data_IF_650932463417
#
_entry.id   IF_650932463417
#
_cell.length_a   1.000
_cell.length_b   1.000
_cell.length_c   1.000
_cell.angle_alpha   90.00
_cell.angle_beta   90.00
_cell.angle_gamma   90.00
#
_symmetry.space_group_name_H-M   'P 1'
#
loop_
_entity.id
_entity.type
_entity.pdbx_description
1 polymer ?
#
# COMPACT_ATOMS: atom_id res chain seq x y z
N UNK A 1 -22.15 12.84 -8.52
CA UNK A 1 -21.10 12.72 -9.91
C UNK A 1 -20.05 13.12 -9.39
N UNK A 2 -19.64 14.06 -8.36
CA UNK A 2 -18.09 14.12 -7.69
C UNK A 2 -17.55 13.13 -7.08
N UNK A 3 -18.45 12.15 -6.36
CA UNK A 3 -17.54 11.05 -5.42
C UNK A 3 -17.51 10.08 -6.57
N UNK A 4 -18.11 9.58 -7.48
CA UNK A 4 -17.41 8.61 -8.81
C UNK A 4 -16.02 8.95 -9.34
N UNK A 5 -15.53 10.10 -8.98
CA UNK A 5 -14.28 10.85 -9.71
C UNK A 5 -13.20 10.74 -8.78
N UNK A 6 -13.50 10.59 -7.38
CA UNK A 6 -12.77 10.73 -6.23
C UNK A 6 -12.10 9.49 -5.69
N UNK A 7 -13.48 8.54 -6.46
CA UNK A 7 -13.04 7.32 -5.78
C UNK A 7 -12.53 6.67 -7.74
N UNK A 8 -12.66 6.40 -8.52
CA UNK A 8 -11.96 5.65 -9.84
C UNK A 8 -11.02 6.49 -10.49
N UNK A 9 -10.84 7.78 -10.52
CA UNK A 9 -10.27 8.64 -11.29
C UNK A 9 -10.33 10.08 -11.48
N UNK A 10 -8.86 10.64 -10.72
CA UNK A 10 -7.55 10.07 -10.27
C UNK A 10 -7.33 9.70 -8.89
N UNK A 11 -8.60 9.31 -8.46
CA UNK A 11 -8.74 8.97 -6.72
C UNK A 11 -8.13 7.62 -6.59
N UNK A 12 -8.71 6.97 -5.21
CA UNK A 12 -7.91 5.55 -4.62
C UNK A 12 -8.22 4.85 -5.19
N UNK A 13 -9.05 4.20 -6.12
CA UNK A 13 -8.52 3.26 -6.83
C UNK A 13 -7.25 2.38 -8.26
N UNK A 14 -7.28 4.10 -8.79
CA UNK A 14 -6.31 3.89 -9.72
C UNK A 14 -5.15 4.09 -8.75
N UNK A 15 -5.01 4.99 -7.87
CA UNK A 15 -3.48 5.26 -7.08
C UNK A 15 -3.29 4.31 -6.60
N UNK A 16 -3.87 3.25 -5.51
CA UNK A 16 -3.44 2.13 -5.32
C UNK A 16 -3.31 0.81 -6.16
N UNK A 17 -3.98 0.65 -7.41
CA UNK A 17 -3.45 -0.38 -8.14
C UNK A 17 -2.24 0.24 -8.72
N UNK A 18 -1.96 1.24 -9.63
CA UNK A 18 -0.86 1.93 -9.63
C UNK A 18 0.46 1.79 -8.73
N UNK A 19 0.12 2.03 -7.77
CA UNK A 19 1.36 2.11 -6.78
C UNK A 19 2.07 0.73 -6.71
N UNK A 20 1.00 -0.03 -6.71
CA UNK A 20 0.82 -1.85 -6.48
C UNK A 20 1.92 -2.42 -7.83
N UNK A 21 1.99 -1.89 -8.99
CA UNK A 21 2.45 -2.03 -10.19
C UNK A 21 4.41 -1.48 -9.76
N UNK A 22 3.90 0.14 -9.60
CA UNK A 22 5.53 0.36 -9.22
C UNK A 22 6.06 0.17 -8.41
N UNK A 23 5.75 -0.12 -7.23
CA UNK A 23 6.37 -1.78 -6.19
C UNK A 23 6.31 -2.54 -7.03
N UNK A 24 5.69 -3.67 -7.87
CA UNK A 24 6.26 -4.38 -8.78
C UNK A 24 8.19 -4.20 -9.16
N UNK A 25 7.63 -3.21 -10.08
CA UNK A 25 8.61 -2.39 -11.14
C UNK A 25 9.78 -2.46 -10.06
N UNK A 26 9.97 -1.53 -8.89
CA UNK A 26 11.16 -1.31 -8.24
C UNK A 26 11.64 -2.85 -7.92
N UNK A 27 10.95 -3.66 -7.32
CA UNK A 27 11.42 -5.08 -7.30
C UNK A 27 12.06 -5.90 -7.93
N UNK A 28 11.69 -5.20 -9.18
CA UNK A 28 12.16 -6.53 -10.19
C UNK A 28 13.39 -5.39 -10.81
N UNK A 29 13.05 -4.53 -10.88
CA UNK A 29 14.61 -3.75 -11.01
C UNK A 29 15.63 -3.94 -10.20
N UNK A 30 15.25 -3.73 -8.96
CA UNK A 30 16.39 -4.24 -7.71
C UNK A 30 16.92 -5.48 -7.75
N UNK A 31 15.98 -6.65 -8.11
CA UNK A 31 16.27 -7.57 -9.08
C UNK A 31 17.63 -8.15 -9.40
N UNK A 32 17.05 -6.95 -10.81
CA UNK A 32 18.04 -6.53 -11.69
C UNK A 32 19.36 -6.86 -11.93
N UNK A 33 19.36 -5.41 -11.24
CA UNK A 33 20.69 -4.79 -10.33
C UNK A 33 21.25 -5.99 -9.72
N UNK A 34 20.81 -7.04 -8.85
CA UNK A 34 21.24 -7.31 -8.03
C UNK A 34 21.70 -9.16 -8.71
N UNK A 35 21.57 -9.64 -10.20
CA UNK A 35 21.78 -10.29 -10.48
C UNK A 35 20.85 -11.93 -9.92
N UNK A 36 19.89 -11.35 -9.68
CA UNK A 36 18.68 -12.35 -9.24
C UNK A 36 17.48 -12.01 -9.98
N UNK A 37 16.88 -13.39 -10.07
CA UNK A 37 15.62 -13.37 -10.82
C UNK A 37 14.48 -12.61 -10.19
N UNK A 38 14.04 -11.50 -10.05
CA UNK A 38 13.30 -10.92 -9.92
C UNK A 38 11.53 -11.71 -9.72
N UNK A 39 11.08 -10.83 -8.58
CA UNK A 39 9.26 -11.75 -8.45
C UNK A 39 8.26 -11.48 -8.76
N UNK A 40 7.53 -12.33 -9.58
CA UNK A 40 6.37 -11.98 -10.68
C UNK A 40 5.23 -10.93 -10.16
N UNK A 41 4.70 -10.65 -10.85
CA UNK A 41 3.61 -9.47 -10.93
C UNK A 41 2.77 -9.38 -10.03
N UNK A 42 2.26 -10.90 -9.99
CA UNK A 42 1.39 -11.23 -8.61
C UNK A 42 1.56 -11.05 -7.27
N UNK A 43 2.92 -11.26 -7.22
CA UNK A 43 3.84 -11.38 -5.88
C UNK A 43 3.32 -10.03 -4.69
N UNK A 44 3.05 -9.09 -5.27
CA UNK A 44 2.94 -8.15 -4.33
C UNK A 44 1.38 -8.16 -3.78
N UNK A 45 0.52 -8.74 -4.98
CA UNK A 45 -1.19 -8.62 -4.10
C UNK A 45 -0.86 -10.22 -3.09
N UNK A 46 -0.63 -11.31 -3.40
CA UNK A 46 0.18 -11.84 -2.54
C UNK A 46 0.50 -11.38 -0.95
N UNK A 47 1.64 -10.72 -1.12
CA UNK A 47 1.97 -10.25 -0.04
C UNK A 47 1.23 -9.77 0.84
N UNK A 48 0.13 -8.70 -0.07
CA UNK A 48 -0.33 -7.69 0.84
C UNK A 48 -1.72 -9.14 1.56
N UNK A 49 -2.59 -9.50 0.90
CA UNK A 49 -3.26 -10.75 1.65
C UNK A 49 -2.78 -11.22 2.93
N UNK A 50 -1.12 -11.75 2.91
CA UNK A 50 -0.65 -12.20 3.60
C UNK A 50 -0.48 -11.50 4.87
N UNK A 51 -0.26 -10.43 4.75
CA UNK A 51 -0.07 -9.08 5.76
C UNK A 51 -1.22 -9.43 6.60
N UNK A 52 -2.54 -9.18 6.15
CA UNK A 52 -3.52 -8.98 6.51
C UNK A 52 -4.34 -9.75 7.09
N UNK A 53 -3.73 -11.10 7.07
CA UNK A 53 -3.91 -12.63 7.58
C UNK A 53 -3.55 -12.81 9.00
N UNK A 54 -2.29 -11.81 9.04
CA UNK A 54 -1.31 -12.22 10.33
C UNK A 54 -1.93 -11.07 11.21
N UNK A 55 -1.73 -12.20 12.38
CA UNK A 55 -2.10 -11.07 13.41
C UNK A 55 -1.29 -10.05 14.26
N UNK A 56 -2.28 -9.10 14.63
CA UNK A 56 -1.81 -7.85 14.78
C UNK A 56 -0.70 -7.83 16.09
N UNK A 57 0.24 -8.16 16.51
CA UNK A 57 1.53 -7.88 17.31
C UNK A 57 1.36 -6.73 18.17
N UNK A 58 0.68 -6.55 19.86
CA UNK A 58 0.97 -5.42 19.96
C UNK A 58 1.45 -5.38 21.17
N UNK A 59 2.70 -4.50 21.93
CA UNK A 59 3.67 -4.98 22.34
C UNK A 59 3.15 -5.02 23.90
N UNK A 60 2.69 -5.18 25.17
CA UNK A 60 1.95 -5.36 26.07
C UNK A 60 2.31 -3.71 27.07
N UNK A 61 3.45 -2.95 26.95
CA UNK A 61 3.61 -1.96 27.58
C UNK A 61 3.55 -1.02 26.64
N UNK A 62 3.14 -1.01 25.07
CA UNK A 62 2.50 0.34 24.48
C UNK A 62 0.62 0.44 24.61
N UNK A 63 1.13 1.88 24.10
CA UNK A 63 -0.67 2.55 24.50
C UNK A 63 -1.04 2.09 22.52
N UNK A 64 -2.15 1.11 23.05
CA UNK A 64 -3.02 0.64 21.27
C UNK A 64 -3.32 1.46 20.75
N UNK A 65 -3.77 2.48 21.49
CA UNK A 65 -4.29 3.48 20.63
C UNK A 65 -3.46 4.53 19.61
N UNK A 66 -2.46 4.39 20.33
CA UNK A 66 -1.15 5.55 19.72
C UNK A 66 -0.30 4.58 18.84
N UNK A 67 -0.57 3.37 18.69
CA UNK A 67 -0.03 2.24 17.75
C UNK A 67 -0.17 1.78 16.68
N UNK A 68 -1.63 2.20 16.52
CA UNK A 68 -2.64 1.81 15.58
C UNK A 68 -3.14 3.40 14.72
N UNK A 69 -3.20 4.54 15.44
CA UNK A 69 -3.90 5.67 14.86
C UNK A 69 -3.02 6.14 13.51
N UNK A 70 -1.42 5.80 13.91
CA UNK A 70 -0.73 6.55 12.23
C UNK A 70 -0.88 5.86 11.38
N UNK A 71 -0.90 4.24 11.05
CA UNK A 71 -1.53 3.77 10.15
C UNK A 71 -3.26 4.36 9.63
N UNK A 72 -3.60 4.34 10.34
CA UNK A 72 -5.62 5.09 9.79
C UNK A 72 -4.77 6.79 9.30
N UNK A 73 -3.92 7.30 10.12
CA UNK A 73 -4.03 8.71 9.87
C UNK A 73 -3.12 8.69 8.88
N UNK A 74 -2.05 8.00 8.19
CA UNK A 74 -1.01 7.60 6.45
C UNK A 74 -2.09 7.30 6.08
N UNK A 75 -3.11 6.29 5.94
CA UNK A 75 -3.67 5.77 4.58
C UNK A 75 -4.92 7.00 4.39
N UNK A 76 -5.15 8.02 5.45
CA UNK A 76 -6.48 8.77 4.97
C UNK A 76 -5.28 10.23 4.26
N UNK A 77 -4.15 10.68 4.83
CA UNK A 77 -3.57 11.42 4.54
C UNK A 77 -3.10 11.67 2.82
N UNK A 78 -2.80 10.04 2.68
CA UNK A 78 -2.01 9.48 0.94
C UNK A 78 -3.00 9.54 0.26
N UNK A 79 -4.58 9.31 0.74
CA UNK A 79 -5.89 9.58 -0.37
C UNK A 79 -6.19 11.26 -0.41
N UNK A 80 -6.04 11.95 0.48
CA UNK A 80 -6.52 12.92 0.41
C UNK A 80 -5.19 13.81 -0.15
N UNK A 81 -4.25 13.18 -0.37
CA UNK A 81 -3.07 14.48 -1.13
C UNK A 81 -3.19 13.88 -2.67
N UNK A 82 -4.01 12.68 -2.95
CA UNK A 82 -3.89 11.69 -4.04
C UNK A 82 -5.62 12.44 -4.64
N UNK A 83 -6.19 13.16 -3.97
CA UNK A 83 -7.22 13.23 -4.65
C UNK A 83 -7.08 15.42 -4.66
N UNK A 84 -5.92 15.61 -3.87
CA UNK A 84 -6.06 17.51 -3.70
C UNK A 84 -5.80 17.92 -5.62
N UNK A 85 -4.47 17.12 -5.87
CA UNK A 85 -3.88 16.93 -7.05
C UNK A 85 -4.93 16.16 -8.33
#
# INVERSE_FOLDING_TARGET
MSIIYYLIFPGFVFTTIFSMIVCWFDRKLTARLQWRKGPPLLQNFYDLFKLFSKEVVIPDSANKTLFVLPLIIGLFSTVLVATIE
#
